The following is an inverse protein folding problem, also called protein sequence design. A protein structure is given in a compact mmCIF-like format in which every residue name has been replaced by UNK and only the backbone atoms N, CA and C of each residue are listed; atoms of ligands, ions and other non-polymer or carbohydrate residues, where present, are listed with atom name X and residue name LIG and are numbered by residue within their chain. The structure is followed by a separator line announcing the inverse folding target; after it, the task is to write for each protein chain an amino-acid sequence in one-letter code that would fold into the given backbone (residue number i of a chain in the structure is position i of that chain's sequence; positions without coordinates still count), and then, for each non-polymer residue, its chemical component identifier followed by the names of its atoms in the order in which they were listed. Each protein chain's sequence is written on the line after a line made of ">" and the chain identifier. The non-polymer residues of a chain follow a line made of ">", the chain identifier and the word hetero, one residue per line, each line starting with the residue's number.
data_IF_631137325133
#
_entry.id   IF_631137325133
#
_cell.length_a   1.000
_cell.length_b   1.000
_cell.length_c   1.000
_cell.angle_alpha   90.00
_cell.angle_beta   90.00
_cell.angle_gamma   90.00
#
_symmetry.space_group_name_H-M   'P 1'
#
loop_
_entity.id
_entity.type
_entity.pdbx_description
1 polymer ?
#
# COMPACT_ATOMS: atom_id res chain seq x y z
N UNK A 1 48.43 26.40 95.28
CA UNK A 1 48.37 27.26 94.25
C UNK A 1 48.74 26.84 92.71
N UNK A 2 47.88 27.05 91.64
CA UNK A 2 48.11 26.93 90.58
C UNK A 2 48.01 25.20 90.30
N UNK A 3 46.96 24.74 89.31
CA UNK A 3 46.90 25.45 87.86
C UNK A 3 45.43 24.91 87.26
N UNK A 4 44.60 25.35 86.72
CA UNK A 4 43.16 24.93 85.83
C UNK A 4 44.06 23.74 84.51
N UNK A 5 43.26 23.02 84.03
CA UNK A 5 43.11 22.85 82.80
C UNK A 5 42.54 21.24 82.58
N UNK A 6 41.27 21.28 82.18
CA UNK A 6 40.74 20.34 81.37
C UNK A 6 39.80 19.75 81.47
N UNK A 7 38.41 20.71 81.01
CA UNK A 7 37.07 20.44 80.60
C UNK A 7 36.80 20.79 79.35
N UNK A 8 37.62 21.02 78.61
CA UNK A 8 37.15 21.67 77.28
C UNK A 8 37.38 21.13 75.89
N UNK A 9 37.64 19.89 76.02
CA UNK A 9 37.41 19.01 74.88
C UNK A 9 35.67 18.30 74.57
N UNK A 10 35.05 18.22 75.24
CA UNK A 10 33.79 17.56 75.00
C UNK A 10 32.48 18.72 73.83
N UNK A 11 32.69 20.08 73.60
CA UNK A 11 31.85 20.30 72.93
C UNK A 11 32.40 20.48 71.15
N UNK A 12 33.74 20.51 70.88
CA UNK A 12 34.30 20.74 69.74
C UNK A 12 34.40 19.29 69.41
N UNK A 13 34.38 18.03 70.13
CA UNK A 13 34.41 16.76 69.37
C UNK A 13 33.17 16.46 69.02
N UNK A 14 31.87 17.09 70.15
CA UNK A 14 30.96 16.52 69.93
C UNK A 14 30.16 17.38 68.42
N UNK A 15 30.30 18.33 68.23
CA UNK A 15 30.44 18.91 67.01
C UNK A 15 30.69 18.38 65.37
N UNK A 16 32.22 18.09 65.53
CA UNK A 16 32.78 17.02 64.37
C UNK A 16 32.06 15.92 64.31
N UNK A 17 31.72 15.21 65.31
CA UNK A 17 31.32 14.06 65.21
C UNK A 17 29.89 13.98 64.50
N UNK A 18 28.94 15.34 65.04
CA UNK A 18 27.80 15.23 64.54
C UNK A 18 27.89 16.02 62.79
N UNK A 19 28.44 16.55 62.65
CA UNK A 19 29.08 17.20 61.27
C UNK A 19 29.40 15.74 60.35
N UNK A 20 30.25 15.31 60.94
CA UNK A 20 30.36 14.04 60.16
C UNK A 20 29.63 12.73 60.20
N UNK A 21 28.42 12.37 61.01
CA UNK A 21 27.58 11.24 60.71
C UNK A 21 26.46 12.32 60.21
N UNK A 22 26.19 13.67 60.16
CA UNK A 22 25.28 14.06 59.21
C UNK A 22 25.83 14.00 57.21
N UNK A 23 27.05 14.33 57.48
CA UNK A 23 27.46 14.08 55.96
C UNK A 23 27.64 12.71 55.75
N UNK A 24 27.97 11.67 55.97
CA UNK A 24 27.90 10.45 56.16
C UNK A 24 26.19 9.84 55.77
N UNK A 25 25.14 10.63 56.62
CA UNK A 25 23.92 10.17 56.77
C UNK A 25 23.94 10.60 55.15
N UNK A 26 23.96 12.00 54.85
CA UNK A 26 23.52 12.79 53.45
C UNK A 26 24.31 11.70 51.72
N UNK A 27 25.21 11.75 52.35
CA UNK A 27 26.28 10.26 51.17
C UNK A 27 25.22 9.08 51.47
N UNK A 28 24.79 8.62 52.17
CA UNK A 28 23.88 7.22 52.20
C UNK A 28 22.65 7.54 51.58
N UNK A 29 22.41 8.96 51.87
CA UNK A 29 20.72 9.36 51.29
C UNK A 29 21.14 9.94 49.76
N UNK A 30 22.39 10.50 49.29
CA UNK A 30 22.19 10.53 48.49
C UNK A 30 22.40 9.25 47.20
N UNK A 31 23.56 8.32 47.54
CA UNK A 31 23.43 7.03 47.09
C UNK A 31 22.10 6.62 46.79
N UNK A 32 21.26 6.52 47.75
CA UNK A 32 19.81 5.73 48.01
C UNK A 32 19.00 6.59 47.27
N UNK A 33 18.88 7.91 46.66
CA UNK A 33 18.85 8.17 45.76
C UNK A 33 18.76 8.23 44.12
N UNK A 34 20.34 8.02 44.44
CA UNK A 34 20.54 7.37 42.96
C UNK A 34 20.12 6.09 42.57
N UNK A 35 20.55 4.95 43.55
CA UNK A 35 19.89 3.62 43.40
C UNK A 35 18.64 3.69 42.70
N UNK A 36 17.86 3.84 44.05
CA UNK A 36 15.96 4.06 43.57
C UNK A 36 15.86 4.71 42.30
N UNK A 37 16.48 5.92 41.41
CA UNK A 37 16.22 6.52 40.30
C UNK A 37 16.61 5.29 39.39
N UNK A 38 17.96 4.38 39.27
CA UNK A 38 18.42 3.45 38.53
C UNK A 38 17.35 2.56 38.39
N UNK A 39 17.43 1.68 39.68
CA UNK A 39 16.16 1.01 39.81
C UNK A 39 14.48 1.20 38.72
N UNK A 40 14.23 2.79 39.18
CA UNK A 40 13.23 3.05 38.33
C UNK A 40 13.39 3.19 37.06
N UNK A 41 14.55 3.73 36.26
CA UNK A 41 14.42 2.96 35.02
C UNK A 41 14.83 2.09 34.13
N UNK A 42 15.51 1.06 35.09
CA UNK A 42 15.60 -0.37 34.99
C UNK A 42 14.23 -0.67 34.51
N UNK A 43 13.50 -0.79 35.40
CA UNK A 43 12.04 -1.19 35.70
C UNK A 43 10.58 -0.51 34.70
N UNK A 44 11.59 0.46 34.26
CA UNK A 44 10.15 1.75 32.71
C UNK A 44 11.48 0.80 31.48
N UNK A 45 12.76 0.28 31.38
CA UNK A 45 13.41 0.19 30.17
C UNK A 45 12.62 -1.89 30.44
N UNK A 46 12.34 -2.42 31.15
CA UNK A 46 12.02 -3.69 31.29
C UNK A 46 10.39 -3.99 31.08
N UNK A 47 9.76 -2.81 31.21
CA UNK A 47 8.21 -2.39 30.79
C UNK A 47 7.51 -2.15 29.61
N UNK A 48 8.96 -1.51 29.00
CA UNK A 48 8.93 -0.95 28.24
C UNK A 48 9.05 -2.12 26.54
N UNK A 49 10.60 -2.86 26.93
CA UNK A 49 11.12 -4.37 26.55
C UNK A 49 9.69 -5.22 26.36
N UNK A 50 8.84 -5.55 27.58
CA UNK A 50 7.81 -6.17 27.74
C UNK A 50 6.27 -5.98 26.89
N UNK A 51 6.50 -4.62 26.22
CA UNK A 51 5.07 -3.82 25.63
C UNK A 51 5.76 -4.14 24.01
N UNK A 52 6.75 -4.52 23.73
CA UNK A 52 6.93 -3.97 22.49
C UNK A 52 7.60 -6.06 22.51
N UNK A 53 7.63 -7.15 22.85
CA UNK A 53 7.83 -8.23 22.38
C UNK A 53 6.09 -8.65 22.63
N UNK A 54 5.34 -7.92 23.31
CA UNK A 54 3.72 -8.22 23.30
C UNK A 54 3.10 -7.51 22.11
N UNK A 55 3.57 -6.56 21.06
CA UNK A 55 3.09 -5.87 20.26
C UNK A 55 3.66 -6.69 18.87
N UNK A 56 4.99 -7.64 19.02
CA UNK A 56 5.38 -8.40 18.52
C UNK A 56 4.75 -9.54 17.97
N UNK A 57 3.95 -10.07 18.75
CA UNK A 57 3.60 -11.58 19.45
C UNK A 57 2.21 -11.38 18.70
N UNK A 58 1.75 -10.13 18.79
CA UNK A 58 0.57 -9.88 18.62
C UNK A 58 0.21 -9.49 17.11
N UNK A 59 1.82 -8.73 16.20
CA UNK A 59 1.68 -9.05 15.01
C UNK A 59 1.72 -9.68 14.16
N UNK A 60 2.49 -10.86 14.89
CA UNK A 60 2.74 -12.18 14.13
C UNK A 60 1.81 -13.13 14.04
N UNK A 61 0.93 -13.26 15.68
CA UNK A 61 -0.77 -13.77 15.30
C UNK A 61 -1.65 -13.26 14.34
N UNK A 62 -1.37 -11.66 14.14
CA UNK A 62 -2.30 -11.31 13.22
C UNK A 62 -1.58 -11.74 11.23
N UNK A 63 -0.42 -11.50 11.03
CA UNK A 63 0.00 -12.16 10.17
C UNK A 63 -0.14 -13.49 9.59
N UNK A 64 -0.62 -14.29 10.61
CA UNK A 64 -0.58 -15.66 10.72
C UNK A 64 -2.29 -16.12 10.45
N UNK A 65 -2.88 -15.18 11.10
CA UNK A 65 -4.42 -15.10 10.10
C UNK A 65 -4.87 -14.70 9.21
N UNK A 66 -3.91 -13.84 8.76
CA UNK A 66 -3.68 -13.14 7.15
C UNK A 66 -3.54 -14.25 6.45
N UNK A 67 -2.49 -14.87 6.52
CA UNK A 67 -1.56 -15.96 5.99
C UNK A 67 -2.38 -17.17 5.49
N UNK A 68 -3.43 -17.50 6.98
CA UNK A 68 -4.35 -18.70 6.73
C UNK A 68 -5.56 -18.13 5.73
N UNK A 69 -5.91 -16.91 6.25
CA UNK A 69 -6.96 -15.97 4.95
C UNK A 69 -7.05 -16.05 3.78
N UNK A 70 -5.27 -15.93 3.47
CA UNK A 70 -5.57 -15.88 1.59
C UNK A 70 -5.13 -17.38 1.21
N UNK A 71 -4.77 -18.36 2.16
CA UNK A 71 -4.25 -19.85 1.55
C UNK A 71 -5.36 -20.07 1.36
N UNK A 72 -6.82 -19.92 2.25
CA UNK A 72 -8.59 -20.39 2.09
C UNK A 72 -8.32 -19.36 1.09
N UNK A 73 -8.71 -18.05 0.62
CA UNK A 73 -9.00 -17.61 -0.63
C UNK A 73 -8.40 -17.77 -2.01
N UNK A 74 -7.35 -18.45 -1.92
CA UNK A 74 -6.43 -19.00 -2.94
C UNK A 74 -7.07 -20.73 -2.97
N UNK A 75 -7.38 -21.37 -2.40
CA UNK A 75 -8.42 -22.56 -2.65
C UNK A 75 -9.50 -22.27 -2.69
N UNK A 76 -10.38 -20.98 -2.62
CA UNK A 76 -11.89 -20.71 -3.20
C UNK A 76 -11.58 -20.21 -4.17
N UNK A 77 -10.92 -19.84 -4.98
CA UNK A 77 -10.50 -19.37 -6.69
C UNK A 77 -9.92 -20.58 -7.54
N UNK A 78 -9.16 -21.48 -6.51
CA UNK A 78 -8.91 -22.65 -7.44
C UNK A 78 -10.17 -23.51 -7.21
N UNK A 79 -10.93 -23.40 -6.82
CA UNK A 79 -12.04 -24.36 -6.94
C UNK A 79 -13.12 -23.85 -7.70
N UNK A 80 -13.30 -22.06 -7.48
CA UNK A 80 -14.46 -21.94 -8.19
C UNK A 80 -13.86 -22.03 -10.02
N UNK A 81 -12.33 -22.36 -10.32
CA UNK A 81 -11.53 -22.16 -11.30
C UNK A 81 -11.82 -23.49 -11.75
N UNK A 82 -12.05 -24.54 -10.87
CA UNK A 82 -12.08 -26.42 -11.37
C UNK A 82 -13.65 -26.05 -11.83
N UNK A 83 -14.82 -25.84 -10.76
CA UNK A 83 -16.27 -25.71 -11.19
C UNK A 83 -16.50 -25.40 -12.41
N UNK A 84 -15.42 -23.76 -13.03
CA UNK A 84 -16.58 -23.04 -13.80
C UNK A 84 -15.59 -24.03 -15.46
N UNK A 85 -14.42 -24.81 -15.35
CA UNK A 85 -13.85 -25.99 -16.30
C UNK A 85 -14.67 -26.39 -15.94
N UNK A 86 -15.51 -27.56 -15.42
CA UNK A 86 -16.38 -28.50 -15.19
C UNK A 86 -17.69 -27.71 -16.25
N UNK A 87 -18.14 -26.82 -15.62
CA UNK A 87 -19.34 -26.03 -16.53
C UNK A 87 -19.54 -26.06 -17.39
N UNK A 88 -17.80 -25.52 -17.96
CA UNK A 88 -17.99 -25.36 -20.01
C UNK A 88 -17.43 -26.72 -20.27
N UNK A 89 -16.97 -27.80 -19.80
CA UNK A 89 -17.24 -29.32 -20.29
C UNK A 89 -18.65 -29.82 -20.62
N UNK A 90 -19.37 -29.06 -19.63
CA UNK A 90 -20.97 -29.78 -19.60
C UNK A 90 -21.71 -28.90 -20.49
N UNK A 91 -21.31 -27.59 -21.00
CA UNK A 91 -21.63 -27.25 -22.01
C UNK A 91 -21.57 -27.40 -23.51
N UNK A 92 -20.03 -27.74 -23.41
CA UNK A 92 -19.34 -28.89 -24.91
C UNK A 92 -19.99 -29.99 -25.23
N UNK A 93 -20.31 -31.06 -23.53
CA UNK A 93 -21.24 -31.99 -23.82
C UNK A 93 -22.54 -32.17 -24.35
N UNK A 94 -23.48 -30.78 -23.89
CA UNK A 94 -25.12 -30.81 -24.30
C UNK A 94 -24.39 -30.26 -26.31
N UNK A 95 -23.91 -29.45 -26.23
CA UNK A 95 -23.16 -29.18 -27.74
C UNK A 95 -23.11 -29.85 -28.60
N UNK A 96 -22.20 -31.00 -28.43
CA UNK A 96 -21.69 -32.18 -29.32
C UNK A 96 -23.06 -33.59 -29.10
N UNK A 97 -23.80 -33.20 -28.12
CA UNK A 97 -25.37 -34.16 -28.38
C UNK A 97 -26.42 -33.87 -29.13
N UNK A 98 -26.05 -32.52 -29.43
CA UNK A 98 -26.77 -31.48 -30.13
C UNK A 98 -26.19 -31.30 -31.90
N UNK A 99 -25.18 -31.98 -31.49
CA UNK A 99 -24.53 -32.26 -32.90
C UNK A 99 -24.19 -33.21 -33.63
N UNK A 100 -24.52 -34.36 -32.65
CA UNK A 100 -24.97 -35.53 -33.14
C UNK A 100 -26.03 -36.25 -34.18
N UNK A 101 -26.82 -35.47 -34.16
CA UNK A 101 -27.91 -36.04 -35.27
C UNK A 101 -27.07 -35.75 -37.14
N UNK A 102 -26.26 -36.55 -37.30
CA UNK A 102 -25.95 -35.99 -39.09
C UNK A 102 -24.81 -37.55 -39.20
N UNK A 103 -24.64 -37.85 -40.42
CA UNK A 103 -24.31 -39.16 -40.19
C UNK A 103 -22.25 -39.18 -40.51
N UNK A 104 -21.55 -39.89 -40.60
CA UNK A 104 -20.42 -40.54 -40.71
C UNK A 104 -19.65 -40.04 -41.39
N UNK A 105 -17.90 -40.07 -41.18
CA UNK A 105 -17.05 -40.78 -42.09
C UNK A 105 -15.67 -40.45 -40.93
N UNK A 106 -14.78 -41.63 -41.31
CA UNK A 106 -14.42 -42.12 -40.23
C UNK A 106 -12.68 -41.60 -39.81
N UNK A 107 -12.43 -42.08 -38.78
CA UNK A 107 -10.83 -41.89 -37.72
C UNK A 107 -9.52 -42.92 -38.88
N UNK A 108 -8.72 -42.06 -39.05
CA UNK A 108 -7.10 -42.46 -38.58
C UNK A 108 -6.31 -40.96 -38.63
N UNK A 109 -5.80 -41.11 -37.43
CA UNK A 109 -4.18 -39.76 -37.09
C UNK A 109 -3.95 -39.77 -35.68
N UNK A 110 -4.32 -40.26 -34.49
CA UNK A 110 -3.71 -40.18 -33.36
C UNK A 110 -2.26 -40.24 -33.41
N UNK A 111 -1.86 -38.41 -33.24
CA UNK A 111 -0.47 -38.63 -32.93
C UNK A 111 -0.38 -37.35 -31.92
N UNK A 112 0.38 -38.04 -30.24
CA UNK A 112 1.49 -37.41 -29.68
C UNK A 112 0.05 -36.01 -29.06
N UNK A 113 0.18 -36.18 -27.43
CA UNK A 113 0.06 -35.81 -26.10
C UNK A 113 0.76 -34.40 -26.10
N UNK A 114 -0.25 -33.25 -25.85
CA UNK A 114 0.37 -32.15 -25.36
C UNK A 114 1.54 -31.10 -25.72
N UNK A 115 1.38 -29.81 -25.08
CA UNK A 115 1.23 -28.69 -24.19
C UNK A 115 -0.14 -27.98 -24.40
N UNK A 116 -1.07 -28.11 -24.25
CA UNK A 116 -1.93 -26.63 -24.53
C UNK A 116 -2.55 -25.75 -23.25
N UNK A 117 -2.05 -26.24 -22.15
CA UNK A 117 -2.42 -25.63 -20.57
C UNK A 117 -1.49 -24.19 -21.05
N UNK A 118 -0.48 -23.85 -21.76
CA UNK A 118 0.02 -22.50 -21.88
C UNK A 118 -0.69 -21.41 -22.95
N UNK A 119 -1.35 -22.20 -23.72
CA UNK A 119 -2.35 -21.08 -25.01
C UNK A 119 -3.44 -20.38 -24.08
N UNK A 120 -4.74 -20.94 -23.68
CA UNK A 120 -5.59 -20.89 -22.95
C UNK A 120 -5.12 -19.68 -22.07
N UNK A 121 -4.23 -19.62 -21.28
CA UNK A 121 -3.76 -18.10 -20.47
C UNK A 121 -3.64 -16.91 -21.40
N UNK A 122 -2.67 -17.44 -22.67
CA UNK A 122 -1.85 -16.63 -23.44
C UNK A 122 -3.29 -15.28 -24.36
N UNK A 123 -4.16 -16.77 -24.66
CA UNK A 123 -5.13 -16.68 -25.51
C UNK A 123 -6.14 -15.58 -24.54
N UNK A 124 -6.62 -15.95 -23.10
CA UNK A 124 -7.17 -15.17 -22.35
C UNK A 124 -6.61 -13.58 -21.93
N UNK A 125 -5.38 -13.51 -22.20
CA UNK A 125 -4.80 -12.22 -22.13
C UNK A 125 -4.95 -11.43 -23.28
N UNK A 126 -4.38 -11.86 -24.39
CA UNK A 126 -4.63 -11.54 -25.75
C UNK A 126 -6.40 -10.94 -26.05
N UNK A 127 -7.34 -11.52 -25.54
CA UNK A 127 -8.30 -11.22 -25.71
C UNK A 127 -8.58 -10.07 -24.77
N UNK A 128 -8.60 -10.27 -23.52
CA UNK A 128 -8.29 -8.87 -22.96
C UNK A 128 -7.57 -7.43 -23.32
N UNK A 129 -6.62 -7.86 -23.67
CA UNK A 129 -5.68 -6.63 -24.37
C UNK A 129 -6.51 -6.41 -25.51
N UNK A 130 -6.72 -6.79 -26.06
CA UNK A 130 -7.95 -6.86 -27.89
C UNK A 130 -9.00 -5.94 -27.16
N UNK A 131 -9.99 -6.21 -25.90
CA UNK A 131 -11.29 -6.00 -25.75
C UNK A 131 -10.97 -4.48 -24.65
N UNK A 132 -10.02 -4.23 -24.64
CA UNK A 132 -9.54 -2.86 -23.75
C UNK A 132 -9.02 -2.10 -24.80
N UNK A 133 -8.30 -2.47 -25.73
CA UNK A 133 -7.92 -1.79 -27.00
C UNK A 133 -9.69 -0.81 -27.88
N UNK A 134 -10.18 -1.98 -28.17
CA UNK A 134 -11.11 -1.95 -28.79
C UNK A 134 -12.65 -0.86 -27.99
N UNK A 135 -12.43 -1.11 -26.24
CA UNK A 135 -13.05 -0.23 -25.57
C UNK A 135 -12.35 1.58 -25.63
N UNK A 136 -11.00 1.40 -25.93
CA UNK A 136 -10.22 3.04 -26.35
C UNK A 136 -10.76 3.41 -27.36
N UNK A 137 -10.83 2.76 -28.56
CA UNK A 137 -11.44 3.20 -30.18
C UNK A 137 -12.84 3.65 -29.74
N UNK A 138 -13.43 2.83 -28.64
CA UNK A 138 -15.26 2.85 -29.05
C UNK A 138 -15.28 4.26 -28.09
N UNK A 139 -14.32 4.48 -26.93
CA UNK A 139 -14.30 6.08 -26.33
C UNK A 139 -13.58 7.22 -26.97
N UNK A 140 -13.74 6.95 -28.55
CA UNK A 140 -12.96 7.38 -29.73
C UNK A 140 -12.11 8.31 -29.24
N UNK A 141 -10.93 7.52 -28.86
CA UNK A 141 -9.37 8.09 -28.73
C UNK A 141 -9.15 7.76 -30.48
N UNK A 142 -7.90 8.25 -30.77
CA UNK A 142 -7.49 7.78 -32.38
C UNK A 142 -6.61 6.95 -32.42
N UNK A 143 -6.68 6.04 -33.31
CA UNK A 143 -5.96 4.68 -33.57
C UNK A 143 -4.69 5.11 -33.04
N UNK A 144 -3.94 5.70 -33.57
CA UNK A 144 -2.11 6.14 -33.58
C UNK A 144 -2.20 6.31 -32.36
N UNK A 145 -2.87 7.31 -31.51
CA UNK A 145 -1.94 7.79 -30.24
C UNK A 145 -2.60 6.76 -29.51
N UNK A 146 -3.72 5.67 -29.38
CA UNK A 146 -3.77 4.12 -28.61
C UNK A 146 -2.62 3.51 -29.18
N UNK A 147 -1.95 3.25 -30.19
CA UNK A 147 -0.78 2.58 -30.65
C UNK A 147 0.12 2.51 -30.06
N UNK A 148 0.58 4.45 -29.95
CA UNK A 148 2.02 4.96 -29.36
C UNK A 148 1.54 4.50 -27.76
N UNK A 149 0.37 4.72 -27.24
CA UNK A 149 0.06 4.52 -25.96
C UNK A 149 0.77 3.29 -25.60
N UNK A 150 0.19 2.51 -26.51
CA UNK A 150 0.62 0.55 -25.74
C UNK A 150 1.76 -0.16 -26.23
N UNK A 151 2.59 0.53 -27.18
CA UNK A 151 4.14 0.96 -27.31
C UNK A 151 4.70 0.99 -25.94
N UNK A 152 4.08 2.66 -25.79
CA UNK A 152 4.85 3.22 -24.32
C UNK A 152 4.54 1.97 -23.23
N UNK A 153 3.25 1.94 -23.35
CA UNK A 153 3.39 0.84 -21.81
C UNK A 153 4.06 -0.52 -22.22
N UNK A 154 3.94 -0.71 -23.05
CA UNK A 154 4.60 -2.21 -23.17
C UNK A 154 6.50 -2.13 -22.81
N UNK A 155 6.90 -1.12 -23.51
CA UNK A 155 8.63 -0.69 -23.19
C UNK A 155 8.65 -0.54 -21.64
N UNK A 156 7.75 0.57 -21.08
CA UNK A 156 7.90 0.41 -19.12
C UNK A 156 7.77 -1.05 -18.79
N UNK A 157 6.92 -1.50 -19.52
CA UNK A 157 6.57 -2.86 -18.38
C UNK A 157 7.78 -4.00 -18.86
N UNK A 158 8.18 -3.80 -20.15
CA UNK A 158 9.56 -4.67 -20.04
C UNK A 158 11.20 -3.80 -19.45
N UNK A 159 10.77 -2.52 -19.32
CA UNK A 159 11.80 -2.23 -18.53
C UNK A 159 11.75 -2.76 -17.16
N UNK A 160 10.50 -2.51 -16.38
CA UNK A 160 10.60 -3.14 -15.04
C UNK A 160 10.68 -4.93 -14.83
N UNK A 161 10.61 -5.38 -15.96
CA UNK A 161 11.17 -6.75 -15.78
C UNK A 161 12.54 -7.19 -16.33
N UNK A 162 12.97 -6.26 -16.87
CA UNK A 162 15.03 -6.27 -16.56
C UNK A 162 15.57 -5.76 -15.57
N UNK A 163 14.38 -4.44 -14.92
CA UNK A 163 14.77 -4.18 -13.53
C UNK A 163 14.79 -5.49 -12.57
N UNK A 164 13.77 -6.01 -12.22
CA UNK A 164 13.90 -6.88 -11.43
C UNK A 164 14.50 -8.37 -11.92
N UNK A 165 15.24 -8.73 -12.76
CA UNK A 165 15.54 -9.36 -13.07
C UNK A 165 16.89 -9.26 -13.28
N UNK A 166 17.93 -8.18 -13.18
CA UNK A 166 18.78 -7.43 -13.07
C UNK A 166 19.11 -7.46 -11.35
N UNK A 167 18.14 -7.10 -10.66
CA UNK A 167 18.11 -7.21 -9.20
C UNK A 167 18.26 -8.21 -8.65
N UNK A 168 17.83 -8.96 -8.86
CA UNK A 168 17.60 -10.77 -8.79
C UNK A 168 18.46 -11.34 -8.82
N UNK A 169 19.35 -10.77 -9.94
CA UNK A 169 21.02 -12.20 -10.46
C UNK A 169 21.82 -11.35 -9.15
N UNK A 170 21.60 -9.66 -9.48
CA UNK A 170 23.08 -8.88 -8.71
C UNK A 170 22.67 -9.32 -7.07
N UNK A 171 21.26 -9.65 -6.31
CA UNK A 171 20.81 -9.53 -4.89
C UNK A 171 20.81 -8.53 -4.73
N UNK A 172 20.24 -7.54 -4.97
CA UNK A 172 19.85 -6.14 -4.53
C UNK A 172 18.68 -5.90 -4.65
N UNK A 173 17.73 -6.72 -4.42
CA UNK A 173 16.08 -6.65 -4.11
C UNK A 173 16.01 -6.57 -3.06
N UNK A 174 15.23 -5.32 -2.98
CA UNK A 174 15.07 -4.84 -1.34
C UNK A 174 16.22 -3.58 -0.87
N UNK A 175 17.39 -3.68 -1.39
CA UNK A 175 17.45 -2.70 -1.09
C UNK A 175 17.39 -1.15 -1.66
N UNK A 176 17.83 -0.20 -0.75
CA UNK A 176 17.86 1.19 -1.49
C UNK A 176 17.74 1.81 -2.92
N UNK A 177 19.05 0.84 -3.49
CA UNK A 177 18.78 0.65 -4.88
C UNK A 177 18.17 0.37 -5.47
N UNK A 178 17.38 -0.71 -5.27
CA UNK A 178 15.79 -1.22 -5.91
C UNK A 178 15.00 -0.18 -5.72
N UNK A 179 14.40 0.71 -4.65
CA UNK A 179 13.47 1.20 -4.19
C UNK A 179 13.94 2.83 -5.05
N UNK A 180 14.51 2.86 -5.40
CA UNK A 180 15.10 4.44 -6.14
C UNK A 180 14.87 4.00 -7.74
N UNK A 181 15.47 2.72 -8.21
CA UNK A 181 15.48 2.94 -9.56
C UNK A 181 13.88 2.14 -10.04
N UNK A 182 13.55 1.85 -9.15
CA UNK A 182 11.89 1.25 -9.56
C UNK A 182 10.80 2.56 -9.47
N UNK A 183 11.33 3.48 -8.43
CA UNK A 183 10.79 4.84 -8.65
C UNK A 183 10.62 5.41 -9.57
N UNK A 184 11.95 5.49 -9.74
CA UNK A 184 12.36 6.47 -11.41
C UNK A 184 11.23 5.50 -12.50
N UNK A 185 11.50 4.37 -12.44
CA UNK A 185 10.28 3.73 -13.67
C UNK A 185 8.77 4.18 -13.45
N UNK A 186 8.52 4.37 -12.14
CA UNK A 186 7.15 4.63 -11.71
C UNK A 186 7.06 6.16 -12.18
N UNK A 187 8.09 7.04 -11.66
CA UNK A 187 7.77 8.87 -12.41
C UNK A 187 7.99 8.60 -14.03
N UNK A 188 8.75 7.88 -14.48
CA UNK A 188 8.31 7.56 -16.27
C UNK A 188 6.85 6.91 -16.50
N UNK A 189 6.29 6.08 -16.13
CA UNK A 189 4.75 5.80 -16.24
C UNK A 189 3.88 7.31 -15.78
N UNK A 190 4.16 7.85 -14.67
CA UNK A 190 3.70 9.30 -14.52
C UNK A 190 4.10 10.20 -15.94
N UNK A 191 4.76 10.28 -16.83
CA UNK A 191 4.60 10.94 -17.58
C UNK A 191 4.79 10.52 -18.92
N UNK A 192 3.67 8.57 -18.81
CA UNK A 192 2.75 8.81 -19.87
C UNK A 192 1.35 9.58 -19.67
N UNK A 193 1.03 10.02 -18.52
CA UNK A 193 0.26 11.06 -18.21
C UNK A 193 0.03 11.90 -18.92
N UNK A 194 1.08 12.50 -19.02
CA UNK A 194 1.42 13.80 -19.52
C UNK A 194 1.68 14.04 -20.77
N UNK A 195 2.23 12.74 -21.25
CA UNK A 195 2.39 12.72 -22.98
C UNK A 195 1.17 12.36 -23.54
N UNK A 196 -0.20 11.45 -23.46
CA UNK A 196 -1.33 10.97 -23.58
C UNK A 196 -2.43 11.60 -23.20
N UNK A 197 -2.33 12.34 -22.16
CA UNK A 197 -3.22 12.62 -21.24
C UNK A 197 -3.83 11.84 -20.54
N UNK A 198 -4.68 12.62 -19.30
CA UNK A 198 -5.51 11.84 -18.03
C UNK A 198 -6.56 10.72 -18.81
N UNK A 199 -7.32 11.28 -19.67
CA UNK A 199 -8.05 10.56 -19.46
C UNK A 199 -8.13 9.41 -20.59
N UNK A 200 -6.94 9.26 -21.82
CA UNK A 200 -6.48 7.95 -22.28
C UNK A 200 -5.81 6.99 -21.31
N UNK A 201 -5.66 7.38 -19.98
CA UNK A 201 -4.63 6.25 -19.32
C UNK A 201 -6.34 5.89 -17.89
N UNK A 202 -7.16 7.06 -17.89
CA UNK A 202 -8.29 6.20 -16.77
C UNK A 202 -8.58 5.49 -17.77
N UNK A 203 -9.18 5.64 -18.82
CA UNK A 203 -10.18 4.66 -19.31
C UNK A 203 -9.26 3.12 -19.72
N UNK A 204 -7.68 3.15 -19.89
CA UNK A 204 -6.73 2.57 -20.18
C UNK A 204 -7.01 0.83 -18.85
N UNK A 205 -7.01 1.79 -17.66
CA UNK A 205 -7.11 1.35 -16.40
C UNK A 205 -8.33 0.82 -15.98
N UNK A 206 -9.46 1.55 -16.49
CA UNK A 206 -10.90 0.95 -16.47
C UNK A 206 -11.21 -0.19 -17.12
N UNK A 207 -10.32 0.02 -19.10
CA UNK A 207 -10.52 -1.16 -20.22
C UNK A 207 -10.26 -2.66 -19.42
N UNK A 208 -8.90 -2.49 -18.94
CA UNK A 208 -8.07 -3.48 -18.66
C UNK A 208 -8.45 -4.19 -17.56
N UNK A 209 -9.51 -4.04 -16.63
CA UNK A 209 -10.40 -4.19 -15.83
C UNK A 209 -9.81 -3.62 -14.33
N UNK A 210 -8.31 -2.68 -14.83
CA UNK A 210 -8.25 -2.06 -13.15
C UNK A 210 -8.58 -1.14 -12.55
N UNK A 211 -8.60 -1.31 -11.17
CA UNK A 211 -9.29 0.19 -10.60
C UNK A 211 -8.01 1.48 -11.16
N UNK A 212 -9.23 2.59 -10.88
CA UNK A 212 -9.12 4.04 -11.33
C UNK A 212 -9.61 5.00 -10.46
N UNK A 213 -9.95 4.46 -8.97
CA UNK A 213 -10.74 5.33 -8.53
C UNK A 213 -10.18 5.21 -7.40
N UNK A 214 -10.01 6.26 -6.32
CA UNK A 214 -10.13 6.21 -4.77
C UNK A 214 -10.90 6.79 -4.20
N UNK A 215 -11.67 5.61 -3.28
CA UNK A 215 -12.81 5.84 -2.30
C UNK A 215 -12.28 6.05 -1.15
N UNK A 216 -13.35 6.74 -0.37
CA UNK A 216 -12.98 6.67 1.31
C UNK A 216 -13.44 5.63 1.66
N UNK A 217 -12.90 4.73 2.16
CA UNK A 217 -13.57 3.70 3.08
C UNK A 217 -13.56 4.41 4.65
N UNK A 218 -12.76 4.87 4.96
CA UNK A 218 -13.37 5.85 6.38
C UNK A 218 -12.75 6.26 6.83
N UNK A 219 -12.95 7.49 7.74
CA UNK A 219 -12.57 8.72 8.18
C UNK A 219 -11.61 8.30 9.97
N UNK A 220 -10.83 9.00 9.67
CA UNK A 220 -9.93 9.13 11.42
C UNK A 220 -10.75 10.28 12.06
N UNK A 221 -11.38 10.30 13.27
CA UNK A 221 -11.43 11.35 13.89
C UNK A 221 -10.62 12.43 14.31
N UNK A 222 -11.15 13.75 14.11
CA UNK A 222 -9.74 14.49 14.80
C UNK A 222 -8.84 14.94 13.50
N UNK A 223 -8.78 13.76 12.31
CA UNK A 223 -7.88 14.19 11.47
C UNK A 223 -7.80 15.00 10.49
N UNK A 224 -6.96 15.85 9.84
CA UNK A 224 -7.57 17.23 8.71
C UNK A 224 -8.26 16.76 7.65
N UNK A 225 -8.72 15.59 7.01
CA UNK A 225 -9.88 15.22 6.14
C UNK A 225 -10.92 15.24 6.67
N UNK A 226 -11.08 14.94 8.23
CA UNK A 226 -12.14 14.90 8.86
C UNK A 226 -12.74 16.72 9.82
N UNK A 227 -11.48 17.25 9.86
CA UNK A 227 -11.87 18.85 10.26
C UNK A 227 -12.09 19.63 8.31
N UNK A 228 -11.73 18.65 7.40
CA UNK A 228 -11.81 19.44 6.20
C UNK A 228 -13.47 19.18 5.59
N UNK A 229 -14.25 18.28 6.30
CA UNK A 229 -15.40 17.68 5.77
C UNK A 229 -15.73 16.11 5.11
N UNK A 230 -14.08 15.61 4.39
CA UNK A 230 -14.44 14.54 3.65
C UNK A 230 -15.32 12.97 5.27
N UNK A 231 -15.61 12.48 4.35
CA UNK A 231 -16.75 11.25 4.55
C UNK A 231 -16.29 9.87 3.81
N UNK A 232 -17.18 9.22 4.69
CA UNK A 232 -17.18 7.50 3.98
C UNK A 232 -18.00 7.89 2.67
N UNK A 233 -17.08 7.07 2.07
CA UNK A 233 -17.90 6.80 0.27
C UNK A 233 -17.28 7.93 -0.50
N UNK A 234 -17.04 8.60 -0.39
CA UNK A 234 -16.45 10.44 -0.90
C UNK A 234 -15.63 9.14 -1.83
N UNK A 235 -15.11 9.81 -3.31
CA UNK A 235 -14.20 9.39 -4.10
C UNK A 235 -13.53 10.32 -4.49
N UNK A 236 -12.08 10.38 -3.62
CA UNK A 236 -11.18 11.38 -4.43
C UNK A 236 -10.97 11.96 -5.47
N UNK A 237 -11.24 12.74 -6.60
CA UNK A 237 -11.05 12.94 -7.93
C UNK A 237 -9.68 13.51 -7.82
N UNK A 238 -9.45 14.61 -7.32
CA UNK A 238 -8.08 15.45 -7.62
C UNK A 238 -7.60 15.92 -6.04
N UNK A 239 -6.06 16.13 -6.04
CA UNK A 239 -5.38 16.67 -4.89
C UNK A 239 -4.42 17.84 -5.58
N UNK A 240 -4.50 19.16 -4.73
CA UNK A 240 -3.83 19.76 -5.71
C UNK A 240 -4.16 20.36 -6.97
N UNK A 241 -3.26 19.90 -7.95
CA UNK A 241 -3.66 20.61 -9.28
C UNK A 241 -3.51 19.35 -10.46
N UNK A 242 -3.25 17.96 -9.55
CA UNK A 242 -3.33 16.76 -10.03
C UNK A 242 -4.50 15.92 -10.19
N UNK A 243 -4.86 15.22 -11.19
CA UNK A 243 -6.09 14.47 -11.15
C UNK A 243 -5.68 12.97 -10.43
N UNK A 244 -6.17 12.19 -9.58
CA UNK A 244 -6.25 10.80 -8.75
C UNK A 244 -6.66 10.12 -9.32
N UNK A 245 -5.99 8.98 -9.84
CA UNK A 245 -6.34 7.96 -10.36
C UNK A 245 -6.01 6.68 -10.07
N UNK A 246 -5.24 6.68 -8.85
CA UNK A 246 -4.71 5.71 -8.03
C UNK A 246 -4.12 5.71 -6.21
N UNK A 247 -4.00 5.05 -5.56
CA UNK A 247 -3.78 5.03 -4.33
C UNK A 247 -2.21 5.60 -4.67
N UNK A 248 -1.65 5.03 -5.20
CA UNK A 248 -0.42 5.63 -5.38
C UNK A 248 0.35 7.33 -5.96
N UNK A 249 -0.85 7.88 -6.69
CA UNK A 249 -0.79 9.17 -7.28
C UNK A 249 -1.24 10.06 -6.01
N UNK A 250 -2.31 9.79 -5.30
CA UNK A 250 -2.70 10.07 -3.98
C UNK A 250 -1.82 10.33 -2.94
N UNK A 251 -1.33 9.35 -2.51
CA UNK A 251 0.45 9.08 -1.89
C UNK A 251 1.66 9.77 -1.79
N UNK A 252 1.84 10.03 -3.60
CA UNK A 252 2.82 10.92 -4.24
C UNK A 252 2.39 11.74 -3.78
N UNK A 253 1.08 12.63 -4.36
CA UNK A 253 0.86 13.99 -4.18
C UNK A 253 0.68 14.60 -2.92
N UNK A 254 0.48 13.72 -1.78
CA UNK A 254 0.53 14.22 -0.36
C UNK A 254 1.60 14.67 0.15
N UNK A 255 2.72 14.32 -0.47
CA UNK A 255 4.36 14.14 -0.06
C UNK A 255 4.57 15.48 -1.11
N UNK A 256 4.61 15.60 -2.23
CA UNK A 256 4.81 16.65 -2.81
C UNK A 256 4.60 17.66 -1.99
N UNK A 257 5.12 19.14 -2.26
CA UNK A 257 5.23 20.14 -1.74
C UNK A 257 5.92 20.66 -0.60
N UNK A 258 5.38 21.60 -0.01
CA UNK A 258 5.75 21.88 1.48
C UNK A 258 4.69 21.32 2.84
N UNK A 259 4.97 20.60 3.58
CA UNK A 259 4.49 19.64 4.77
C UNK A 259 3.60 21.15 5.41
N UNK A 260 2.24 21.16 5.48
CA UNK A 260 1.34 21.83 6.05
C UNK A 260 0.76 23.00 5.35
N UNK A 261 1.11 23.04 4.19
CA UNK A 261 0.58 23.90 2.84
C UNK A 261 -0.98 23.47 2.61
N UNK A 262 -1.50 24.50 2.31
CA UNK A 262 -2.91 24.37 1.97
C UNK A 262 -3.22 23.67 1.00
N UNK A 263 -3.74 22.07 0.32
CA UNK A 263 -3.99 21.69 -0.63
C UNK A 263 -5.45 21.73 -1.26
N UNK A 264 -6.09 21.87 -2.24
CA UNK A 264 -7.19 21.97 -2.35
C UNK A 264 -7.33 19.86 -3.15
N UNK A 265 -8.47 19.91 -2.49
CA UNK A 265 -9.33 18.52 -2.55
C UNK A 265 -10.44 18.36 -3.39
N UNK A 266 -10.64 17.42 -4.30
CA UNK A 266 -11.71 17.08 -5.02
C UNK A 266 -12.72 15.89 -4.52
N UNK A 267 -13.44 15.82 -4.08
CA UNK A 267 -14.44 14.72 -3.97
C UNK A 267 -15.59 14.33 -4.61
N UNK A 268 -15.76 13.58 -5.18
CA UNK A 268 -17.15 13.26 -5.04
C UNK A 268 -17.73 12.53 -4.40
N UNK A 269 -19.45 12.81 -4.26
CA UNK A 269 -20.21 12.57 -3.28
C UNK A 269 -21.73 11.84 -3.84
N UNK A 270 -21.52 10.89 -4.19
CA UNK A 270 -22.49 10.67 -4.84
C UNK A 270 -22.74 11.25 -6.27
N UNK A 271 -23.46 12.01 -6.75
CA UNK A 271 -23.57 13.08 -8.21
C UNK A 271 -22.93 14.29 -7.91
N UNK A 272 -22.64 14.47 -6.62
CA UNK A 272 -21.98 16.29 -6.67
C UNK A 272 -20.55 16.37 -6.52
N UNK A 273 -19.96 17.32 -7.01
CA UNK A 273 -18.79 17.16 -6.23
C UNK A 273 -18.40 18.14 -5.72
N UNK A 274 -17.91 17.92 -4.59
CA UNK A 274 -17.49 18.74 -3.39
C UNK A 274 -16.17 19.43 -3.36
N UNK A 275 -15.56 20.60 -3.21
CA UNK A 275 -14.16 20.90 -2.79
C UNK A 275 -14.01 21.42 -1.45
N UNK A 276 -12.90 20.63 -1.36
CA UNK A 276 -12.48 20.64 0.23
C UNK A 276 -10.99 21.53 0.47
N UNK A 277 -10.23 21.83 1.31
CA UNK A 277 -8.97 22.11 1.39
C UNK A 277 -8.18 21.74 2.58
N UNK A 278 -7.34 21.07 2.86
CA UNK A 278 -6.94 20.26 3.73
C UNK A 278 -4.99 20.47 4.13
N UNK A 279 -4.63 20.82 4.87
CA UNK A 279 -3.44 20.72 5.06
C UNK A 279 -2.29 19.32 4.28
N UNK A 280 -1.36 19.31 3.73
CA UNK A 280 -0.17 18.53 2.69
C UNK A 280 0.10 18.06 3.96
N UNK A 281 0.02 16.53 3.93
CA UNK A 281 0.31 15.26 4.58
C UNK A 281 -0.43 14.17 5.01
N UNK A 282 -0.31 13.68 6.30
CA UNK A 282 -1.19 12.63 6.33
C UNK A 282 -2.41 13.14 6.11
N UNK A 283 -3.93 13.09 5.42
CA UNK A 283 -5.23 13.20 5.42
C UNK A 283 -5.75 12.33 6.49
N UNK A 284 -5.57 11.61 6.85
CA UNK A 284 -5.86 10.66 7.96
C UNK A 284 -7.42 9.73 7.71
N UNK A 285 -7.18 9.03 6.64
CA UNK A 285 -8.50 8.39 5.84
C UNK A 285 -8.21 6.96 5.49
N UNK A 286 -8.83 6.22 5.72
CA UNK A 286 -8.78 5.07 5.26
C UNK A 286 -9.44 4.80 3.95
N UNK A 287 -8.45 4.04 2.68
CA UNK A 287 -9.05 4.35 1.30
C UNK A 287 -9.17 2.65 0.44
N UNK A 288 -10.03 2.73 -0.21
CA UNK A 288 -10.30 1.38 -1.10
C UNK A 288 -10.30 1.71 -2.78
N UNK A 289 -9.65 0.90 -3.27
CA UNK A 289 -9.59 1.01 -5.04
C UNK A 289 -10.82 0.42 -5.63
N UNK A 290 -11.67 1.11 -6.54
CA UNK A 290 -12.73 1.23 -6.72
C UNK A 290 -12.38 1.42 -8.37
N UNK A 291 -13.18 0.52 -9.37
CA UNK A 291 -13.27 0.86 -10.64
C UNK A 291 -14.51 1.16 -11.43
N UNK A 292 -14.64 2.58 -11.92
CA UNK A 292 -15.52 3.25 -12.12
C UNK A 292 -15.58 3.50 -13.42
N UNK A 293 -16.75 3.56 -14.35
CA UNK A 293 -16.24 3.95 -15.52
C UNK A 293 -15.73 5.65 -15.47
N UNK A 294 -14.83 5.87 -16.86
CA UNK A 294 -14.44 7.38 -16.80
C UNK A 294 -15.52 8.11 -17.40
N UNK A 295 -15.81 9.48 -16.96
CA UNK A 295 -16.72 10.24 -18.00
C UNK A 295 -16.52 10.31 -19.31
N UNK A 296 -17.38 10.35 -20.35
CA UNK A 296 -17.16 9.82 -21.76
C UNK A 296 -16.44 11.97 -22.40
N UNK A 297 -15.43 11.94 -22.33
CA UNK A 297 -15.01 13.13 -23.19
C UNK A 297 -15.59 12.72 -24.74
N UNK A 298 -16.53 13.16 -25.13
CA UNK A 298 -16.81 13.27 -25.99
C UNK A 298 -15.73 14.44 -26.84
N UNK A 299 -15.66 13.58 -28.41
CA UNK A 299 -14.77 14.23 -29.42
C UNK A 299 -14.54 15.85 -29.43
N UNK A 300 -12.88 15.80 -28.89
CA UNK A 300 -12.67 17.34 -29.41
C UNK A 300 -12.82 17.65 -30.79
N UNK A 301 -13.67 18.13 -31.49
CA UNK A 301 -14.22 18.69 -32.55
C UNK A 301 -12.91 19.67 -32.71
#
# INVERSE_FOLDING_TARGET
>A
MSKHLSGRWSLAVIILLASVVGYAAAMIHGERLGSERLAALEARAQAARAQVLARVALLEEQLGTEQTRNAELRADVAWMATRLEAAAAGVETLLESAAGQGPSVPEEARVATEPQARESGSRSDQSRAAAGENALLEAGFDPGEVDAYQARMADLQMDKLYLADRAAREGWIGTDRFREENQALAEELNGTREEFGDDLYDWSLYSSGRTNRVQVASVIGGSPAAAAGIESGDIILSYGEARILGFNDLQQRTREGSAGETARVEVARGDETVHVRVPRGPLGIHVQPTRMEPLHVGRRR
#
